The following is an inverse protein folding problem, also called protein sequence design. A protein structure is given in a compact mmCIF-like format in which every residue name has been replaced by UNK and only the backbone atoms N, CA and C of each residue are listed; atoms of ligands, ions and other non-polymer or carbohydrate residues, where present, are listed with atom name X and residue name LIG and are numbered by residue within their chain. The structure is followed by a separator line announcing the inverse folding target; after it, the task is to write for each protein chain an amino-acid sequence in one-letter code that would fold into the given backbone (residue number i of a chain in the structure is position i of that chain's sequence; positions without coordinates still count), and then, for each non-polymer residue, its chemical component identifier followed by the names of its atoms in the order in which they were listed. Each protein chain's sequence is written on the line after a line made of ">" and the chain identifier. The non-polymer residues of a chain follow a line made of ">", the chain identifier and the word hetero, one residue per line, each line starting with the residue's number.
data_IF_047003656370
#
_entry.id   IF_047003656370
#
_cell.length_a   1.000
_cell.length_b   1.000
_cell.length_c   1.000
_cell.angle_alpha   90.00
_cell.angle_beta   90.00
_cell.angle_gamma   90.00
#
_symmetry.space_group_name_H-M   'P 1'
#
loop_
_entity.id
_entity.type
_entity.pdbx_description
1 polymer ?
#
# COMPACT_ATOMS: atom_id res chain seq x y z
N UNK A 1 21.51 12.36 7.29
CA UNK A 1 20.53 12.41 6.56
C UNK A 1 21.18 11.57 5.18
N UNK A 2 19.92 10.27 5.11
CA UNK A 2 20.24 9.44 3.92
C UNK A 2 19.02 9.57 2.97
N UNK A 3 18.84 9.85 1.85
CA UNK A 3 17.77 9.49 1.11
C UNK A 3 18.41 8.14 0.02
N UNK A 4 16.85 7.21 0.35
CA UNK A 4 16.79 6.49 -0.62
C UNK A 4 16.22 6.19 -1.66
N UNK A 5 16.79 6.68 -2.99
CA UNK A 5 16.41 6.90 -4.17
C UNK A 5 15.34 5.33 -4.83
N UNK A 6 14.20 4.84 -4.80
CA UNK A 6 14.23 4.23 -5.86
C UNK A 6 14.22 4.05 -6.62
N UNK A 7 15.30 3.92 -7.21
CA UNK A 7 15.83 3.88 -8.77
C UNK A 7 15.42 2.06 -9.16
N UNK A 8 13.75 2.16 -10.09
CA UNK A 8 13.73 0.81 -10.79
C UNK A 8 14.22 -0.45 -10.16
N UNK A 9 13.51 -0.71 -9.20
CA UNK A 9 14.03 -2.17 -8.58
C UNK A 9 12.79 -3.08 -8.85
N UNK A 10 13.17 -4.21 -9.75
CA UNK A 10 12.28 -5.50 -9.93
C UNK A 10 10.87 -5.34 -9.12
N UNK A 11 9.70 -5.66 -9.32
CA UNK A 11 8.60 -6.16 -8.23
C UNK A 11 8.45 -7.07 -7.11
N UNK A 12 9.70 -7.20 -6.98
CA UNK A 12 10.14 -8.24 -6.01
C UNK A 12 11.46 -8.06 -4.96
N UNK A 13 11.70 -6.81 -5.26
CA UNK A 13 12.76 -5.95 -3.72
C UNK A 13 11.96 -5.70 -2.95
N UNK A 14 11.15 -6.83 -1.79
CA UNK A 14 10.09 -7.03 -1.06
C UNK A 14 10.36 -6.05 0.01
N UNK A 15 9.65 -5.21 0.71
CA UNK A 15 8.53 -5.26 2.22
C UNK A 15 9.50 -5.64 3.23
N UNK A 16 10.62 -6.90 2.94
CA UNK A 16 11.65 -7.34 4.18
C UNK A 16 12.47 -6.43 4.23
N UNK A 17 13.32 -5.99 3.17
CA UNK A 17 14.60 -4.88 3.02
C UNK A 17 14.12 -3.90 3.88
N UNK A 18 12.88 -3.07 3.38
CA UNK A 18 11.82 -2.61 3.98
C UNK A 18 12.30 -2.31 5.29
N UNK A 19 11.85 -3.59 5.89
CA UNK A 19 11.48 -4.40 7.62
C UNK A 19 12.69 -3.72 8.14
N UNK A 20 14.02 -4.00 7.98
CA UNK A 20 15.52 -3.99 8.64
C UNK A 20 16.02 -3.30 8.21
N UNK A 21 15.90 -2.13 7.31
CA UNK A 21 16.30 -1.00 7.79
C UNK A 21 15.47 -0.20 8.35
N UNK A 22 14.09 -0.06 8.38
CA UNK A 22 13.23 0.40 9.46
C UNK A 22 13.61 0.50 10.68
N UNK A 23 14.19 -0.92 11.17
CA UNK A 23 14.40 -1.41 12.84
C UNK A 23 15.93 -0.99 12.77
N UNK A 24 16.86 -0.45 11.86
CA UNK A 24 18.12 -0.20 11.88
C UNK A 24 17.95 1.62 12.09
N UNK A 25 16.86 2.34 11.25
CA UNK A 25 16.98 3.65 11.31
C UNK A 25 16.26 3.77 12.98
N UNK A 26 15.73 3.21 13.46
CA UNK A 26 15.68 3.45 15.45
C UNK A 26 16.60 4.48 15.81
N UNK A 27 17.97 4.86 15.61
CA UNK A 27 18.69 5.79 16.20
C UNK A 27 18.41 7.06 15.06
N UNK A 28 17.54 6.62 14.53
CA UNK A 28 18.07 8.26 12.70
C UNK A 28 17.08 9.20 13.99
N UNK A 29 17.14 10.74 13.42
CA UNK A 29 16.44 11.95 13.86
C UNK A 29 14.60 11.73 13.14
N UNK A 30 15.06 11.41 11.88
CA UNK A 30 13.47 11.20 11.30
C UNK A 30 13.73 9.86 10.26
N UNK A 31 12.62 9.55 9.22
CA UNK A 31 12.84 8.50 8.56
C UNK A 31 12.23 9.36 7.35
N UNK A 32 12.54 9.19 6.23
CA UNK A 32 11.49 9.64 4.80
C UNK A 32 11.40 8.42 3.69
N UNK A 33 10.06 7.66 3.62
CA UNK A 33 9.76 6.63 2.86
C UNK A 33 9.24 7.09 1.60
N UNK A 34 10.77 6.80 0.70
CA UNK A 34 9.37 6.81 -1.04
C UNK A 34 8.78 5.59 -1.23
N UNK A 35 7.79 6.26 -1.53
CA UNK A 35 6.72 5.78 -1.77
C UNK A 35 6.16 6.16 -3.39
N UNK A 36 6.80 7.17 -4.37
CA UNK A 36 6.17 7.20 -5.55
C UNK A 36 6.59 6.21 -6.30
N UNK A 37 5.19 6.30 -7.43
CA UNK A 37 5.36 5.65 -8.73
C UNK A 37 4.75 3.90 -8.18
N UNK A 38 4.39 3.48 -8.69
CA UNK A 38 4.48 1.52 -9.13
C UNK A 38 3.44 0.99 -7.55
N UNK A 39 2.82 0.38 -7.64
CA UNK A 39 1.98 -0.35 -6.98
C UNK A 39 2.79 -1.28 -5.31
N UNK A 40 1.85 -1.47 -4.54
CA UNK A 40 2.03 -1.55 -3.16
C UNK A 40 2.51 -3.34 -2.74
N UNK A 41 1.47 -3.62 -3.99
CA UNK A 41 0.90 -5.42 -3.21
C UNK A 41 0.07 -5.65 -2.09
N UNK A 42 0.59 -6.16 -0.72
CA UNK A 42 0.06 -6.55 0.36
C UNK A 42 0.22 -5.24 1.60
N UNK A 43 -0.78 -4.98 1.87
CA UNK A 43 -0.51 -3.33 2.86
C UNK A 43 0.06 -4.20 4.63
N UNK A 44 0.11 -4.99 4.96
CA UNK A 44 0.69 -5.15 6.70
C UNK A 44 1.57 -5.21 6.61
N UNK A 45 2.48 -5.58 5.57
CA UNK A 45 3.77 -5.57 6.27
C UNK A 45 4.59 -4.24 5.86
N UNK A 46 4.00 -3.77 5.08
CA UNK A 46 4.31 -1.72 5.44
C UNK A 46 4.08 -1.29 6.98
N UNK A 47 2.89 -1.59 7.04
CA UNK A 47 2.45 -0.91 8.61
C UNK A 47 3.16 -1.30 9.63
N UNK A 48 3.31 -2.22 10.12
CA UNK A 48 4.19 -2.98 11.13
C UNK A 48 5.74 -2.59 11.32
N UNK A 49 6.70 -2.38 10.40
CA UNK A 49 7.42 -1.62 10.70
C UNK A 49 7.60 0.09 11.32
N UNK A 50 6.53 0.79 9.80
CA UNK A 50 6.62 1.82 10.60
C UNK A 50 5.75 2.78 11.25
N UNK A 51 4.75 2.31 12.04
CA UNK A 51 4.35 2.45 12.87
C UNK A 51 5.46 1.87 14.25
N UNK A 52 5.92 0.94 14.19
CA UNK A 52 7.30 0.74 15.57
C UNK A 52 7.54 1.99 15.15
N UNK A 53 8.31 2.42 14.54
CA UNK A 53 8.95 3.67 14.40
C UNK A 53 8.71 5.03 15.25
N UNK A 54 9.23 5.31 16.40
CA UNK A 54 8.79 6.20 17.06
C UNK A 54 9.44 7.69 16.66
N UNK A 55 10.13 7.99 15.75
CA UNK A 55 10.66 9.74 15.68
C UNK A 55 10.00 9.69 14.76
N UNK A 56 10.39 11.49 13.94
CA UNK A 56 9.53 11.67 12.95
C UNK A 56 9.78 10.83 11.47
N UNK A 57 8.25 11.12 10.91
CA UNK A 57 8.03 9.74 10.38
C UNK A 57 7.84 10.79 8.67
N UNK A 58 8.31 11.30 7.74
CA UNK A 58 7.35 11.44 6.30
C UNK A 58 7.63 10.15 5.20
N UNK A 59 6.31 10.37 4.20
CA UNK A 59 6.08 9.28 2.78
C UNK A 59 6.08 10.39 2.17
N UNK A 60 7.09 10.30 1.18
CA UNK A 60 6.32 10.95 0.04
C UNK A 60 5.85 9.74 -1.28
N UNK A 61 4.74 10.56 -2.27
CA UNK A 61 3.57 9.85 -2.77
C UNK A 61 3.54 10.66 -3.90
N UNK A 62 3.35 9.70 -5.30
CA UNK A 62 2.95 11.16 -6.42
C UNK A 62 1.41 10.02 -7.12
N UNK A 63 1.15 10.69 -8.27
CA UNK A 63 0.26 9.88 -9.01
C UNK A 63 0.60 8.68 -9.27
N UNK A 64 1.48 8.32 -9.70
CA UNK A 64 1.84 6.58 -9.86
C UNK A 64 1.41 5.98 -8.25
N UNK A 65 1.86 6.77 -7.46
CA UNK A 65 1.36 5.34 -6.26
C UNK A 65 0.24 5.07 -6.48
N UNK A 66 0.05 3.27 -5.99
CA UNK A 66 -1.35 2.62 -5.67
C UNK A 66 -1.22 1.50 -5.28
N UNK A 67 -2.29 1.14 -4.56
CA UNK A 67 -2.69 -0.02 -4.17
C UNK A 67 -2.03 -0.12 -2.41
N UNK A 68 -1.28 -0.63 -2.04
CA UNK A 68 -1.35 -0.90 -0.64
C UNK A 68 -0.41 0.39 0.06
N UNK A 69 0.66 1.42 -1.33
CA UNK A 69 1.12 2.31 -0.58
C UNK A 69 0.20 3.20 -0.36
N UNK A 70 -1.16 3.31 -1.15
CA UNK A 70 -2.04 4.06 -0.97
C UNK A 70 -2.90 4.02 0.60
N UNK A 71 -2.60 2.38 0.94
CA UNK A 71 -3.51 2.14 2.47
C UNK A 71 -2.94 2.23 3.42
N UNK A 72 -1.06 2.49 3.93
CA UNK A 72 -0.01 2.49 4.22
C UNK A 72 -0.58 4.14 4.43
N UNK A 73 -0.14 4.83 3.28
CA UNK A 73 -0.06 6.33 3.60
C UNK A 73 -1.19 6.61 4.19
N UNK A 74 -2.69 6.73 3.64
CA UNK A 74 -3.33 6.90 4.45
C UNK A 74 -4.09 6.75 6.15
N UNK A 75 -3.53 5.13 6.73
CA UNK A 75 -3.23 4.57 7.53
C UNK A 75 -2.48 5.55 8.59
N UNK A 76 -1.36 5.84 8.10
CA UNK A 76 -0.47 6.47 8.74
C UNK A 76 -0.50 8.33 9.07
N UNK A 77 -1.31 8.40 7.75
CA UNK A 77 -1.83 10.01 7.68
C UNK A 77 -3.09 10.11 8.79
N UNK A 78 -3.87 9.42 8.60
CA UNK A 78 -4.99 9.40 9.35
C UNK A 78 -4.90 9.39 11.03
N UNK A 79 -4.05 8.59 11.39
CA UNK A 79 -3.35 8.33 12.73
C UNK A 79 -2.50 9.36 13.34
N UNK A 80 -1.98 10.51 12.29
CA UNK A 80 -1.07 11.45 12.45
C UNK A 80 -0.06 10.55 12.61
N UNK A 81 0.72 9.77 12.25
CA UNK A 81 2.05 8.98 12.53
C UNK A 81 3.01 9.24 11.57
N UNK A 82 2.38 9.69 10.31
CA UNK A 82 3.10 10.40 9.02
C UNK A 82 3.04 12.01 8.22
N UNK A 83 3.58 12.76 8.49
CA UNK A 83 3.21 13.68 7.13
C UNK A 83 3.16 13.06 5.58
N UNK A 84 2.59 13.61 4.91
CA UNK A 84 2.02 12.72 3.41
C UNK A 84 3.05 13.99 2.60
N UNK A 85 3.99 13.50 2.16
CA UNK A 85 4.44 14.98 0.62
C UNK A 85 4.57 14.54 -0.48
N UNK A 86 4.23 15.36 -1.21
CA UNK A 86 4.03 15.19 -3.10
C UNK A 86 2.72 15.53 -3.44
N UNK A 87 2.28 14.73 -4.28
CA UNK A 87 1.32 14.77 -4.99
C UNK A 87 0.10 14.12 -5.10
N UNK A 88 -1.48 13.93 -4.98
CA UNK A 88 -2.47 12.78 -4.66
C UNK A 88 -2.21 11.73 -5.79
N UNK A 89 -2.50 10.38 -4.84
CA UNK A 89 -2.47 9.36 -5.61
C UNK A 89 -3.06 8.84 -6.09
N UNK A 90 -2.97 7.53 -6.91
CA UNK A 90 -3.77 7.02 -8.02
C UNK A 90 -4.96 6.72 -7.76
N UNK A 91 -6.08 6.63 -6.45
CA UNK A 91 -7.00 6.03 -6.21
C UNK A 91 -7.29 4.63 -6.92
N UNK A 92 -6.15 3.93 -7.40
CA UNK A 92 -6.33 2.15 -7.37
C UNK A 92 -5.94 1.24 -6.36
N UNK A 93 -7.36 1.32 -5.59
CA UNK A 93 -6.60 0.29 -4.45
C UNK A 93 -7.65 -1.24 -4.10
N UNK A 94 -8.77 -1.58 -5.41
CA UNK A 94 -9.42 -2.88 -5.54
C UNK A 94 -8.25 -3.92 -5.20
N UNK A 95 -8.67 -4.69 -4.65
CA UNK A 95 -7.80 -5.67 -3.98
C UNK A 95 -8.20 -7.02 -5.47
N UNK A 96 -7.14 -7.78 -5.68
CA UNK A 96 -7.72 -8.89 -6.84
C UNK A 96 -6.97 -10.33 -6.25
N UNK A 97 -7.48 -11.03 -7.00
CA UNK A 97 -6.42 -12.33 -6.54
C UNK A 97 -6.15 -13.22 -8.04
N UNK A 98 -4.99 -13.10 -8.78
CA UNK A 98 -4.97 -14.21 -9.85
C UNK A 98 -5.49 -15.05 -10.03
N UNK A 99 -6.34 -15.68 -10.66
CA UNK A 99 -6.70 -17.16 -10.58
C UNK A 99 -6.25 -17.73 -12.39
N UNK A 100 -5.55 -18.34 -11.99
CA UNK A 100 -5.10 -19.42 -13.34
C UNK A 100 -6.26 -19.88 -13.91
N UNK A 101 -6.14 -19.54 -15.22
CA UNK A 101 -7.20 -19.87 -15.99
C UNK A 101 -6.68 -21.38 -17.18
N UNK A 102 -5.42 -21.12 -17.58
CA UNK A 102 -4.39 -22.19 -18.45
C UNK A 102 -3.12 -22.20 -18.13
N UNK A 103 -2.16 -23.09 -18.79
CA UNK A 103 -0.88 -22.57 -18.57
C UNK A 103 -0.35 -21.26 -18.82
N UNK A 104 -1.07 -20.60 -19.78
CA UNK A 104 -0.23 -19.32 -20.23
C UNK A 104 -0.87 -18.64 -19.77
N UNK A 105 -2.05 -18.35 -18.75
CA UNK A 105 -2.87 -17.42 -17.96
C UNK A 105 -3.17 -17.05 -17.13
N UNK A 106 -3.59 -16.16 -16.44
CA UNK A 106 -4.22 -15.90 -15.57
C UNK A 106 -5.01 -14.59 -15.18
N UNK A 107 -6.46 -14.54 -14.65
CA UNK A 107 -7.80 -13.68 -14.20
C UNK A 107 -7.53 -13.10 -13.26
N UNK A 108 -7.10 -12.02 -13.32
CA UNK A 108 -7.36 -10.63 -12.50
C UNK A 108 -8.64 -10.32 -12.99
N UNK A 109 -9.46 -10.22 -11.48
CA UNK A 109 -10.80 -9.50 -11.39
C UNK A 109 -11.03 -8.87 -9.84
N UNK A 110 -11.28 -7.55 -9.81
CA UNK A 110 -11.17 -6.85 -8.64
C UNK A 110 -12.33 -7.29 -7.66
N UNK A 111 -11.83 -8.31 -6.22
CA UNK A 111 -12.41 -8.77 -5.39
C UNK A 111 -12.80 -8.24 -4.19
N UNK A 112 -12.24 -7.07 -4.32
CA UNK A 112 -12.39 -6.59 -2.87
C UNK A 112 -12.04 -5.34 -2.92
N UNK A 113 -13.32 -4.55 -2.41
CA UNK A 113 -13.03 -2.88 -1.88
C UNK A 113 -12.55 -2.79 -0.38
N UNK A 114 -11.68 -1.87 -0.07
CA UNK A 114 -11.23 -1.14 1.23
C UNK A 114 -11.64 0.09 1.67
N UNK A 115 -12.47 -0.13 2.62
CA UNK A 115 -12.24 1.19 3.98
C UNK A 115 -11.17 0.98 4.53
N UNK A 116 -10.24 2.57 4.85
CA UNK A 116 -9.52 2.81 6.19
C UNK A 116 -10.33 4.08 7.04
N UNK A 117 -9.98 3.48 8.19
CA UNK A 117 -10.91 4.46 8.82
C UNK A 117 -12.20 5.08 8.44
N UNK A 118 -12.97 3.83 7.79
CA UNK A 118 -14.04 4.72 7.37
C UNK A 118 -14.35 5.20 5.77
N UNK A 119 -13.14 5.66 5.58
CA UNK A 119 -12.55 6.10 4.81
C UNK A 119 -12.17 5.41 3.39
N UNK A 120 -13.16 5.44 1.93
CA UNK A 120 -12.62 4.65 0.83
C UNK A 120 -11.64 5.51 0.21
N UNK A 121 -10.91 4.77 -0.52
CA UNK A 121 -9.79 5.29 -0.96
C UNK A 121 -10.07 4.59 -3.17
N UNK A 122 -10.85 4.23 -3.22
CA UNK A 122 -11.10 3.70 -4.63
C UNK A 122 -11.59 5.11 -5.49
N UNK A 123 -10.99 5.65 -6.10
CA UNK A 123 -11.25 6.89 -7.36
C UNK A 123 -11.08 8.17 -6.60
N UNK A 124 -10.62 8.07 -5.65
CA UNK A 124 -10.34 8.95 -4.25
C UNK A 124 -8.56 8.95 -4.19
N UNK A 125 -7.88 8.11 -4.08
CA UNK A 125 -6.48 8.28 -3.48
C UNK A 125 -6.14 9.14 -2.52
N UNK A 126 -5.11 9.24 -1.93
CA UNK A 126 -4.47 9.63 -0.75
C UNK A 126 -3.98 11.64 -1.14
N UNK A 127 -4.39 12.67 -0.63
CA UNK A 127 -4.47 13.68 -0.53
C UNK A 127 -3.60 13.93 0.49
N UNK A 128 -2.17 14.58 -0.21
CA UNK A 128 -0.64 15.14 0.43
C UNK A 128 -1.52 16.03 1.63
N UNK A 129 -0.49 15.77 2.94
CA UNK A 129 -0.59 17.07 3.90
C UNK A 129 0.16 18.22 3.19
N UNK A 130 1.30 17.66 2.80
CA UNK A 130 2.13 19.19 2.14
C UNK A 130 2.15 18.69 0.57
N UNK A 131 1.48 19.26 -0.20
CA UNK A 131 1.94 19.24 -1.85
C UNK A 131 2.70 19.65 -2.11
N UNK A 132 3.42 19.24 -3.59
CA UNK A 132 4.56 19.87 -3.60
C UNK A 132 4.13 19.76 -4.93
N UNK A 133 4.74 20.58 -6.09
CA UNK A 133 4.74 20.71 -7.16
C UNK A 133 5.66 20.31 -8.22
N UNK A 134 4.85 20.43 -9.67
CA UNK A 134 5.38 19.86 -10.62
C UNK A 134 7.12 20.36 -11.02
N UNK A 135 8.26 19.05 -10.39
CA UNK A 135 9.17 20.05 -10.86
C UNK A 135 10.32 20.39 -9.61
N UNK A 136 9.41 20.06 -8.38
CA UNK A 136 9.90 20.42 -7.54
C UNK A 136 10.42 18.78 -6.73
N UNK A 137 11.01 19.21 -5.82
CA UNK A 137 11.67 17.44 -5.13
C UNK A 137 10.91 17.49 -4.30
N UNK A 138 10.23 16.50 -3.70
CA UNK A 138 8.95 15.71 -2.97
C UNK A 138 10.19 15.31 -1.70
N UNK A 139 11.08 14.58 -2.22
CA UNK A 139 11.97 14.49 -0.51
C UNK A 139 12.83 15.22 -0.27
N UNK A 140 13.26 16.39 -0.66
CA UNK A 140 13.81 17.37 0.07
C UNK A 140 13.07 18.21 0.68
N UNK A 141 11.70 18.54 -0.13
CA UNK A 141 10.43 18.83 0.84
C UNK A 141 10.14 18.17 2.27
N UNK A 142 10.27 16.93 2.12
CA UNK A 142 10.02 16.00 3.35
C UNK A 142 10.73 16.32 4.66
N UNK A 143 11.80 15.73 3.94
CA UNK A 143 13.77 16.98 5.08
C UNK A 143 12.98 18.30 5.34
N UNK A 144 12.92 18.88 5.05
CA UNK A 144 12.48 20.28 5.48
C UNK A 144 11.24 19.90 6.42
N UNK A 145 10.63 19.24 6.22
CA UNK A 145 9.46 19.28 6.95
C UNK A 145 9.29 18.59 8.13
N UNK A 146 10.39 17.48 7.88
CA UNK A 146 11.00 16.80 9.46
C UNK A 146 11.90 17.51 9.86
N UNK A 147 12.60 18.33 9.54
CA UNK A 147 13.70 19.08 10.13
C UNK A 147 13.04 20.82 11.10
N UNK A 148 11.96 20.51 10.75
CA UNK A 148 11.00 21.98 11.63
C UNK A 148 10.52 21.34 12.99
N UNK A 149 10.54 21.99 14.33
CA UNK A 149 10.15 21.40 15.07
C UNK A 149 8.86 21.33 14.98
N UNK A 150 7.89 20.43 15.75
CA UNK A 150 6.60 19.99 15.54
C UNK A 150 5.43 21.05 16.16
N UNK A 151 5.05 22.35 15.20
CA UNK A 151 4.85 23.55 15.64
C UNK A 151 3.24 23.70 14.58
N UNK A 152 3.38 22.85 14.18
CA UNK A 152 1.79 23.19 12.90
C UNK A 152 0.67 21.86 13.38
N UNK A 153 -0.54 22.60 14.60
CA UNK A 153 -1.73 21.18 14.54
C UNK A 153 -1.94 20.76 13.37
N UNK A 154 -2.01 19.39 13.53
CA UNK A 154 -2.66 19.09 12.24
C UNK A 154 -4.37 18.80 12.35
N UNK A 155 -4.25 19.36 10.80
CA UNK A 155 -5.87 19.26 10.59
C UNK A 155 -6.70 18.17 11.59
N UNK A 156 -7.77 18.19 12.04
CA UNK A 156 -8.49 16.68 12.39
C UNK A 156 -8.63 16.19 11.64
N UNK A 157 -8.03 15.09 11.70
CA UNK A 157 -8.64 13.95 10.46
C UNK A 157 -9.20 13.27 11.43
N UNK A 158 -10.92 12.86 10.47
CA UNK A 158 -12.10 11.99 11.19
C UNK A 158 -11.44 10.70 11.76
N UNK A 159 -11.89 10.73 13.08
CA UNK A 159 -11.55 10.24 14.08
C UNK A 159 -10.98 8.53 14.07
N UNK A 160 -9.96 7.97 14.35
CA UNK A 160 -9.51 6.75 13.95
C UNK A 160 -10.48 5.84 14.09
N UNK A 161 -10.89 5.18 13.39
CA UNK A 161 -12.08 3.99 13.29
C UNK A 161 -10.84 2.61 13.92
N UNK A 162 -8.95 2.68 13.43
CA UNK A 162 -8.19 1.52 13.94
C UNK A 162 -8.47 0.64 13.10
N UNK A 163 -9.64 0.48 11.81
CA UNK A 163 -9.78 -0.60 11.10
C UNK A 163 -9.85 -0.50 9.43
N UNK A 164 -8.76 -1.37 8.31
CA UNK A 164 -8.91 -1.39 7.17
C UNK A 164 -10.40 -2.80 7.42
N UNK A 165 -11.07 -2.17 7.21
CA UNK A 165 -12.36 -2.65 6.55
C UNK A 165 -12.19 -3.00 4.69
N UNK A 166 -12.25 -4.64 4.87
CA UNK A 166 -12.58 -5.07 3.68
C UNK A 166 -13.72 -5.52 3.15
N UNK A 167 -14.35 -5.09 2.24
CA UNK A 167 -15.66 -5.64 1.20
C UNK A 167 -15.51 -6.31 0.46
N UNK A 168 -15.94 -7.24 -0.06
CA UNK A 168 -16.34 -8.40 -0.94
C UNK A 168 -17.33 -7.22 -1.99
N UNK A 169 -16.88 -7.41 -2.95
CA UNK A 169 -17.72 -6.40 -4.06
C UNK A 169 -18.60 -7.63 -4.87
N UNK A 170 -18.95 -9.01 -4.44
CA UNK A 170 -19.79 -9.96 -5.15
C UNK A 170 -20.49 -10.66 -3.62
N UNK A 171 -21.54 -11.11 -3.55
CA UNK A 171 -22.24 -11.53 -2.35
C UNK A 171 -21.82 -13.19 -2.64
N UNK A 172 -21.73 -13.84 -1.30
CA UNK A 172 -21.11 -14.95 -1.21
C UNK A 172 -21.96 -16.26 -1.82
N UNK A 173 -23.50 -16.02 -2.15
CA UNK A 173 -24.08 -16.90 -3.10
C UNK A 173 -23.77 -16.99 -4.38
N UNK A 174 -22.97 -15.92 -4.60
CA UNK A 174 -22.00 -16.00 -6.38
C UNK A 174 -20.70 -16.66 -6.43
N UNK A 175 -20.22 -17.29 -4.79
CA UNK A 175 -18.86 -18.20 -4.98
C UNK A 175 -19.76 -19.76 -5.48
N UNK A 176 -19.57 -20.05 -6.57
CA UNK A 176 -19.69 -21.47 -7.42
C UNK A 176 -19.37 -22.24 -6.02
N UNK A 177 -19.78 -22.85 -5.55
CA UNK A 177 -19.48 -24.59 -5.17
C UNK A 177 -18.11 -24.96 -5.87
N UNK A 178 -16.96 -25.34 -5.35
CA UNK A 178 -16.13 -25.69 -5.91
C UNK A 178 -16.39 -26.94 -6.42
N UNK A 179 -15.97 -26.98 -8.11
CA UNK A 179 -16.43 -28.23 -8.79
C UNK A 179 -16.04 -29.67 -7.85
N UNK A 180 -17.39 -30.20 -8.04
CA UNK A 180 -16.75 -31.83 -7.79
C UNK A 180 -15.64 -32.35 -8.23
N UNK A 181 -15.05 -33.11 -7.39
CA UNK A 181 -13.58 -33.46 -8.47
C UNK A 181 -14.34 -34.57 -9.40
N UNK A 182 -14.30 -34.23 -10.86
CA UNK A 182 -14.65 -35.09 -11.90
C UNK A 182 -14.46 -36.06 -11.63
N UNK A 183 -14.74 -37.73 -11.32
CA UNK A 183 -14.21 -39.19 -11.69
C UNK A 183 -13.35 -39.31 -12.50
N UNK A 184 -11.84 -39.60 -12.31
CA UNK A 184 -11.29 -39.94 -13.85
C UNK A 184 -12.11 -41.05 -14.15
N UNK A 185 -12.86 -41.45 -15.27
CA UNK A 185 -12.85 -42.55 -15.82
C UNK A 185 -11.90 -43.51 -16.25
N UNK A 186 -12.45 -44.86 -15.55
CA UNK A 186 -10.86 -46.20 -15.12
C UNK A 186 -10.26 -46.02 -16.34
N UNK A 187 -9.05 -46.58 -16.40
CA UNK A 187 -7.85 -46.50 -17.31
C UNK A 187 -8.32 -47.88 -18.26
N UNK A 188 -8.59 -47.42 -19.77
CA UNK A 188 -8.39 -48.61 -20.57
C UNK A 188 -7.43 -49.85 -20.12
N UNK A 189 -7.92 -50.79 -20.35
CA UNK A 189 -7.03 -51.77 -19.90
C UNK A 189 -5.63 -52.05 -21.15
N UNK A 190 -4.19 -52.78 -21.19
CA UNK A 190 -3.56 -52.13 -21.98
C UNK A 190 -3.97 -53.22 -23.10
N UNK A 191 -3.82 -53.11 -24.70
CA UNK A 191 -4.18 -53.64 -25.61
C UNK A 191 -3.16 -54.62 -25.85
N UNK A 192 -3.35 -55.99 -25.95
CA UNK A 192 -2.28 -57.27 -26.36
C UNK A 192 -1.52 -56.55 -27.76
#
# INVERSE_FOLDING_TARGET
>A
MQQFTGGAVHPGKTILQCRETILRAKTMDGLIVDLRGGFGGFAEPYLNPLVAYRRPLALVVDGGSRSAKEVVSYALQSTGRARIVGTRTSGHVLGTFPRRINAWSYLEIPELDLKVNGARLEGRGVIPDVPVAAGKDPVARAAEVLDRPASAPRPPVAKPGGAIRIVPLWPESTKEKEPRPVKRPPARPPTL
#
